data_IF_664515456504
#
_entry.id   IF_664515456504
#
_cell.length_a   1.000
_cell.length_b   1.000
_cell.length_c   1.000
_cell.angle_alpha   90.00
_cell.angle_beta   90.00
_cell.angle_gamma   90.00
#
_symmetry.space_group_name_H-M   'P 1'
#
loop_
_entity.id
_entity.type
_entity.pdbx_description
1 polymer ?
#
# COMPACT_ATOMS: atom_id res chain seq x y z
N UNK A 1 -0.84 -4.78 -7.34
CA UNK A 1 -1.70 -4.10 -6.88
C UNK A 1 -3.08 -4.35 -6.16
N UNK A 2 -3.57 -3.88 -7.63
CA UNK A 2 -4.78 -3.90 -8.06
C UNK A 2 -5.42 -5.22 -7.43
N UNK A 3 -4.49 -6.63 -8.18
CA UNK A 3 -5.10 -7.77 -8.54
C UNK A 3 -4.54 -7.89 -6.76
N UNK A 4 -3.56 -8.03 -6.52
CA UNK A 4 -3.94 -8.32 -4.72
C UNK A 4 -4.47 -7.72 -3.86
N UNK A 5 -5.08 -6.59 -4.13
CA UNK A 5 -6.30 -6.18 -3.22
C UNK A 5 -7.81 -6.26 -3.45
N UNK A 6 -7.61 -6.62 -4.64
CA UNK A 6 -9.52 -6.66 -5.30
C UNK A 6 -10.09 -7.93 -4.33
N UNK A 7 -9.98 -8.81 -3.89
CA UNK A 7 -10.84 -9.69 -2.89
C UNK A 7 -10.78 -8.82 -1.40
N UNK A 8 -10.28 -8.00 -0.91
CA UNK A 8 -10.39 -6.72 0.09
C UNK A 8 -11.23 -5.93 -0.05
N UNK A 9 -11.12 -5.03 -1.32
CA UNK A 9 -11.28 -3.56 -1.22
C UNK A 9 -12.12 -3.99 -2.51
N UNK A 10 -13.53 -2.91 -2.80
CA UNK A 10 -13.61 -2.40 -4.47
C UNK A 10 -12.30 -1.94 -5.12
N UNK A 11 -12.16 -2.23 -6.03
CA UNK A 11 -10.61 -1.68 -6.71
C UNK A 11 -10.80 -0.13 -7.55
N UNK A 12 -12.12 0.37 -7.55
CA UNK A 12 -12.19 1.78 -7.73
C UNK A 12 -11.89 2.54 -6.53
N UNK A 13 -11.75 2.23 -5.19
CA UNK A 13 -11.91 3.19 -3.97
C UNK A 13 -10.38 2.95 -3.73
N UNK A 14 -9.41 1.85 -4.38
CA UNK A 14 -7.78 2.24 -4.76
C UNK A 14 -7.17 3.32 -5.43
N UNK A 15 -6.34 4.50 -5.03
CA UNK A 15 -5.96 5.21 -5.55
C UNK A 15 -4.57 5.51 -5.50
N UNK A 16 -3.79 6.11 -6.30
CA UNK A 16 -2.38 6.50 -6.35
C UNK A 16 -2.15 7.76 -6.51
N UNK A 17 -0.91 7.81 -5.86
CA UNK A 17 -0.43 9.38 -5.70
C UNK A 17 0.82 9.08 -5.83
N UNK A 18 1.54 9.71 -7.53
CA UNK A 18 3.06 10.18 -7.50
C UNK A 18 3.65 10.96 -6.29
N UNK A 19 4.60 10.74 -6.56
CA UNK A 19 5.55 11.82 -5.52
C UNK A 19 7.04 11.89 -5.95
N UNK A 20 7.59 13.11 -5.78
CA UNK A 20 8.91 12.79 -6.67
C UNK A 20 10.09 11.83 -6.14
N UNK A 21 9.45 11.21 -4.37
CA UNK A 21 10.70 9.97 -4.40
C UNK A 21 9.84 8.94 -4.28
N UNK A 22 8.43 8.67 -4.70
CA UNK A 22 8.14 7.70 -4.41
C UNK A 22 6.37 7.51 -4.67
N UNK A 23 5.92 6.35 -5.30
CA UNK A 23 4.42 6.27 -5.03
C UNK A 23 3.60 5.89 -4.47
N UNK A 24 2.49 6.20 -4.17
CA UNK A 24 2.12 6.06 -2.47
C UNK A 24 0.51 5.39 -3.38
N UNK A 25 0.06 4.33 -2.90
CA UNK A 25 -1.19 3.62 -2.75
C UNK A 25 -1.97 3.85 -1.35
N UNK A 26 -3.25 4.31 -1.60
CA UNK A 26 -4.39 5.02 -1.06
C UNK A 26 -5.77 4.46 -1.17
N UNK A 27 -6.23 4.96 0.20
CA UNK A 27 -7.53 4.47 -0.30
C UNK A 27 -8.36 5.16 -0.10
N UNK A 28 -9.68 5.30 -1.21
CA UNK A 28 -10.51 6.26 -1.41
C UNK A 28 -10.24 7.82 -1.03
N UNK A 29 -9.07 8.04 -1.72
CA UNK A 29 -8.15 9.14 -2.04
C UNK A 29 -7.61 10.43 -0.53
N UNK A 30 -7.74 9.70 -0.20
CA UNK A 30 -7.38 9.89 1.57
C UNK A 30 -5.91 9.42 1.97
N UNK A 31 -5.20 10.60 2.12
CA UNK A 31 -3.67 10.84 3.01
C UNK A 31 -3.35 10.04 4.31
N UNK A 32 -4.71 10.04 5.42
CA UNK A 32 -4.95 9.19 6.17
C UNK A 32 -4.85 8.18 5.96
N UNK A 33 -5.81 7.70 4.93
CA UNK A 33 -5.77 5.87 4.40
C UNK A 33 -4.98 5.40 3.35
N UNK A 34 -3.77 5.65 3.88
CA UNK A 34 -2.20 4.94 3.21
C UNK A 34 -2.17 3.74 3.73
N UNK A 35 -2.18 3.01 2.48
CA UNK A 35 -1.71 1.38 2.45
C UNK A 35 -0.56 1.22 2.13
N UNK A 36 0.22 1.91 1.28
CA UNK A 36 2.07 1.39 0.94
C UNK A 36 2.48 2.27 0.20
N UNK A 37 3.66 2.79 0.37
CA UNK A 37 4.69 3.22 -0.50
C UNK A 37 5.69 2.94 -1.68
N UNK A 38 5.73 3.03 -2.98
CA UNK A 38 6.99 2.20 -3.68
C UNK A 38 7.67 3.46 -3.99
N UNK A 39 9.15 2.85 -3.59
CA UNK A 39 10.24 3.49 -4.30
C UNK A 39 10.50 2.76 -4.73
N UNK A 40 10.38 3.08 -6.15
CA UNK A 40 10.75 2.83 -7.50
C UNK A 40 11.95 3.75 -8.10
N UNK A 41 12.26 5.19 -7.83
CA UNK A 41 13.11 5.88 -8.50
C UNK A 41 14.39 6.18 -7.97
N UNK A 42 14.92 5.08 -7.22
CA UNK A 42 16.18 4.64 -6.33
C UNK A 42 16.67 3.61 -6.82
N UNK A 43 17.91 3.42 -7.09
CA UNK A 43 18.72 2.40 -7.69
C UNK A 43 18.66 1.10 -6.38
N UNK A 44 17.91 1.18 -5.31
CA UNK A 44 17.73 0.45 -4.07
C UNK A 44 15.83 0.00 -4.75
N UNK A 45 15.11 -0.63 -5.20
CA UNK A 45 13.29 -0.69 -5.20
C UNK A 45 13.07 -0.82 -3.79
N UNK A 46 12.14 -0.07 -3.24
CA UNK A 46 11.71 -0.77 -1.85
C UNK A 46 10.28 -0.65 -1.64
N UNK A 47 9.64 -1.21 -0.95
CA UNK A 47 8.56 -0.94 -1.11
C UNK A 47 7.56 -0.71 1.06
N UNK A 48 7.23 0.28 1.16
CA UNK A 48 7.02 0.76 2.61
C UNK A 48 5.50 0.58 3.23
N UNK A 49 5.36 0.36 4.61
CA UNK A 49 4.14 0.06 5.35
C UNK A 49 4.24 0.59 6.71
N UNK A 50 2.84 1.04 6.76
CA UNK A 50 2.63 1.69 8.26
C UNK A 50 2.06 0.98 9.42
N UNK A 51 2.19 0.83 10.26
CA UNK A 51 1.93 0.33 11.32
C UNK A 51 0.90 1.40 12.21
N UNK A 52 0.26 1.29 12.97
CA UNK A 52 -0.49 1.93 13.92
C UNK A 52 -0.28 3.10 14.76
N UNK A 53 0.75 2.92 15.10
CA UNK A 53 2.21 4.22 15.51
C UNK A 53 2.48 5.12 14.08
N UNK A 54 1.77 4.84 12.90
CA UNK A 54 2.22 5.83 11.89
C UNK A 54 3.52 5.40 11.57
N UNK A 55 4.06 4.31 11.78
CA UNK A 55 6.08 4.02 11.70
C UNK A 55 5.79 3.55 10.74
N UNK A 56 6.79 3.99 9.86
CA UNK A 56 7.26 3.48 8.11
C UNK A 56 8.33 2.37 8.34
N UNK A 57 7.90 0.99 8.16
CA UNK A 57 9.11 -0.07 7.55
C UNK A 57 8.39 -0.31 6.12
N UNK A 58 10.06 -0.55 5.75
CA UNK A 58 11.05 -0.30 4.68
C UNK A 58 11.56 -1.64 4.20
N UNK A 59 11.00 -2.27 2.97
CA UNK A 59 11.42 -3.57 2.75
C UNK A 59 11.85 -3.01 1.69
N UNK A 60 12.84 -4.07 1.26
CA UNK A 60 14.34 -4.07 -0.26
C UNK A 60 13.10 -4.64 -1.41
N UNK A 61 13.21 -4.36 -2.21
CA UNK A 61 12.71 -5.89 -3.55
C UNK A 61 13.84 -5.80 -4.27
N UNK A 62 13.79 -6.86 -4.71
CA UNK A 62 14.95 -7.47 -5.22
C UNK A 62 14.63 -7.68 -6.97
N UNK A 63 13.26 -7.74 -6.92
CA UNK A 63 12.12 -8.03 -7.88
C UNK A 63 11.20 -7.15 -7.75
N UNK A 64 10.43 -6.98 -9.08
CA UNK A 64 8.82 -6.12 -8.87
C UNK A 64 8.09 -7.59 -8.58
N UNK A 65 8.35 -9.05 -8.40
CA UNK A 65 7.70 -9.98 -7.97
C UNK A 65 7.92 -10.26 -6.49
N UNK A 66 8.84 -9.77 -5.78
CA UNK A 66 8.79 -9.77 -4.12
C UNK A 66 7.54 -8.74 -3.56
N UNK A 67 6.48 -8.18 -4.43
CA UNK A 67 5.67 -7.55 -3.94
C UNK A 67 4.86 -8.29 -3.08
N UNK A 68 4.93 -9.53 -4.01
CA UNK A 68 3.61 -10.02 -3.72
C UNK A 68 4.19 -10.98 -2.38
N UNK A 69 5.29 -11.07 -2.04
CA UNK A 69 5.79 -11.20 -0.55
C UNK A 69 5.32 -10.83 0.43
N UNK A 70 4.57 -9.83 0.03
CA UNK A 70 4.14 -8.80 1.09
C UNK A 70 2.34 -8.61 0.82
N UNK A 71 1.92 -9.83 0.63
CA UNK A 71 0.29 -9.56 0.10
C UNK A 71 -0.17 -9.11 1.45
N UNK A 72 0.23 -9.70 2.85
CA UNK A 72 -0.16 -9.64 4.34
C UNK A 72 -0.16 -8.50 4.44
N UNK A 73 1.15 -7.95 4.22
CA UNK A 73 1.27 -6.31 5.12
C UNK A 73 -0.08 -5.51 3.89
N UNK A 74 -0.04 -5.37 2.77
CA UNK A 74 -1.12 -5.18 2.14
C UNK A 74 -2.50 -4.91 2.41
N UNK A 75 -2.74 -6.49 2.91
CA UNK A 75 -4.19 -6.55 3.23
C UNK A 75 -4.38 -6.12 4.43
N UNK A 76 -3.49 -6.05 5.64
CA UNK A 76 -3.27 -5.54 6.34
C UNK A 76 -3.58 -4.50 6.91
N UNK A 77 -2.99 -3.72 5.40
CA UNK A 77 -2.65 -1.94 5.12
C UNK A 77 -4.62 -1.40 5.14
N UNK A 78 -5.47 -2.18 4.14
CA UNK A 78 -6.43 -2.03 3.94
C UNK A 78 -7.50 -2.43 4.53
N UNK A 79 -7.16 -3.61 5.37
CA UNK A 79 -8.17 -4.53 6.47
C UNK A 79 -8.58 -3.03 7.39
N UNK A 80 -7.53 -2.02 7.56
CA UNK A 80 -8.00 -1.01 8.35
C UNK A 80 -8.56 -0.10 8.13
N UNK A 81 -9.02 0.23 6.69
CA UNK A 81 -9.76 0.86 5.85
C UNK A 81 -11.35 0.34 5.58
N UNK A 82 -11.20 -1.28 5.57
CA UNK A 82 -12.41 -2.10 4.88
C UNK A 82 -13.84 -2.25 5.75
N UNK A 83 -13.57 -2.06 7.33
CA UNK A 83 -14.48 -1.81 8.07
C UNK A 83 -15.11 -0.42 8.36
N UNK A 84 -15.46 -0.12 7.11
CA UNK A 84 -16.35 1.38 7.23
C UNK A 84 -17.06 0.75 6.87
N UNK A 85 -18.01 0.07 6.35
CA UNK A 85 -19.64 -0.34 6.39
C UNK A 85 -19.90 -1.89 6.85
N UNK A 86 -20.26 -1.47 8.03
CA UNK A 86 -21.50 -2.38 8.75
C UNK A 86 -22.36 -1.16 9.89
N UNK A 87 -23.20 -1.08 9.22
CA UNK A 87 -24.21 -0.03 9.85
C UNK A 87 -24.23 1.27 10.19
#
# INVERSE_FOLDING_TARGET
MKSILRPHIDPKRITYRDAVSYFTILVDDNNRKLVCRLYFNTPSKKISFFDNDKKETKCRLNSLDDIYNYSQELTGGIAKYAEGNNQ
#
